data_IF_509731781721
#
_entry.id   IF_509731781721
#
_cell.length_a   1.000
_cell.length_b   1.000
_cell.length_c   1.000
_cell.angle_alpha   90.00
_cell.angle_beta   90.00
_cell.angle_gamma   90.00
#
_symmetry.space_group_name_H-M   'P 1'
#
loop_
_entity.id
_entity.type
_entity.pdbx_description
1 polymer ?
#
# COMPACT_ATOMS: atom_id res chain seq x y z
N UNK A 1 -3.05 -27.64 -1.67
CA UNK A 1 -3.23 -27.45 -0.58
C UNK A 1 -4.84 -27.80 -1.11
N UNK A 2 -6.04 -28.67 -0.10
CA UNK A 2 -7.53 -28.80 -0.20
C UNK A 2 -7.57 -29.34 0.39
N UNK A 3 -7.99 -28.65 1.96
CA UNK A 3 -8.90 -29.23 2.85
C UNK A 3 -10.30 -28.91 2.42
N UNK A 4 -10.79 -29.77 1.60
CA UNK A 4 -12.54 -29.58 1.82
C UNK A 4 -12.46 -29.74 3.43
N UNK A 5 -13.57 -28.85 3.94
CA UNK A 5 -14.19 -28.98 5.16
C UNK A 5 -15.21 -29.88 5.36
N UNK A 6 -14.80 -30.75 5.95
CA UNK A 6 -16.03 -32.19 5.93
C UNK A 6 -17.49 -31.08 6.36
N UNK A 7 -18.37 -31.43 5.90
CA UNK A 7 -19.81 -31.60 6.13
C UNK A 7 -20.24 -30.68 6.85
N UNK A 8 -19.83 -29.21 6.95
CA UNK A 8 -20.46 -28.43 8.48
C UNK A 8 -21.65 -27.89 7.96
N UNK A 9 -22.29 -29.28 8.90
CA UNK A 9 -23.62 -29.25 9.22
C UNK A 9 -24.18 -27.97 10.21
N UNK A 10 -24.39 -26.46 10.38
CA UNK A 10 -24.29 -25.87 11.41
C UNK A 10 -26.15 -26.04 12.20
N UNK A 11 -25.95 -25.61 13.14
CA UNK A 11 -27.24 -25.69 13.89
C UNK A 11 -28.43 -24.94 13.32
N UNK A 12 -29.81 -25.45 13.45
CA UNK A 12 -30.78 -24.50 12.77
C UNK A 12 -30.59 -22.71 13.95
N UNK A 13 -30.09 -22.98 14.80
CA UNK A 13 -29.93 -21.54 15.85
C UNK A 13 -28.36 -20.69 15.00
N UNK A 14 -27.37 -21.59 14.80
CA UNK A 14 -26.43 -20.88 14.19
C UNK A 14 -26.33 -20.52 12.66
N UNK A 15 -27.23 -21.08 12.05
CA UNK A 15 -27.73 -20.46 10.37
C UNK A 15 -28.98 -19.40 10.73
N UNK A 16 -30.02 -19.21 11.82
CA UNK A 16 -30.63 -18.07 12.18
C UNK A 16 -30.14 -16.79 12.32
N UNK A 17 -29.07 -17.14 13.19
CA UNK A 17 -27.66 -15.85 13.70
C UNK A 17 -26.98 -15.23 12.49
N UNK A 18 -26.64 -16.23 11.84
CA UNK A 18 -26.10 -16.05 10.74
C UNK A 18 -26.60 -15.55 9.15
N UNK A 19 -28.40 -15.51 9.30
CA UNK A 19 -29.01 -15.16 8.05
C UNK A 19 -29.70 -13.71 9.03
N UNK A 20 -29.92 -13.50 10.21
CA UNK A 20 -30.00 -12.20 10.83
C UNK A 20 -29.19 -10.99 10.78
N UNK A 21 -27.86 -11.82 10.83
CA UNK A 21 -26.67 -11.07 10.62
C UNK A 21 -26.29 -10.27 9.18
N UNK A 22 -26.29 -11.21 7.88
CA UNK A 22 -26.67 -10.91 6.55
C UNK A 22 -27.68 -10.04 6.24
N UNK A 23 -28.82 -10.14 6.93
CA UNK A 23 -29.96 -9.24 6.76
C UNK A 23 -29.73 -8.06 7.47
N UNK A 24 -29.39 -7.92 8.77
CA UNK A 24 -29.02 -6.48 9.72
C UNK A 24 -27.59 -5.48 9.00
N UNK A 25 -27.37 -6.54 8.43
CA UNK A 25 -25.70 -5.83 7.53
C UNK A 25 -26.06 -5.21 5.95
N UNK A 26 -27.28 -5.53 5.37
CA UNK A 26 -28.16 -5.39 4.32
C UNK A 26 -27.30 -6.03 2.54
N UNK A 27 -26.50 -7.13 3.62
CA UNK A 27 -26.06 -8.21 2.49
C UNK A 27 -26.78 -9.15 1.68
N UNK A 28 -28.20 -9.46 2.14
CA UNK A 28 -29.68 -10.02 1.28
C UNK A 28 -29.95 -9.36 0.14
N UNK A 29 -29.94 -7.58 1.07
CA UNK A 29 -30.48 -7.08 0.15
C UNK A 29 -29.54 -6.47 -1.18
N UNK A 30 -28.65 -6.16 -0.66
CA UNK A 30 -27.37 -5.96 -2.03
C UNK A 30 -27.46 -7.51 -2.76
N UNK A 31 -27.63 -8.41 -2.55
CA UNK A 31 -27.44 -9.21 -3.32
C UNK A 31 -28.44 -9.69 -4.16
N UNK A 32 -29.66 -9.50 -3.50
CA UNK A 32 -31.26 -9.88 -4.74
C UNK A 32 -30.62 -8.77 -5.42
N UNK A 33 -30.35 -7.19 -5.00
CA UNK A 33 -30.88 -6.10 -6.25
C UNK A 33 -29.52 -6.53 -7.22
N UNK A 34 -28.24 -7.07 -7.01
CA UNK A 34 -27.25 -7.66 -7.98
C UNK A 34 -28.08 -8.58 -9.36
N UNK A 35 -28.24 -9.66 -8.13
CA UNK A 35 -28.78 -10.62 -9.29
C UNK A 35 -30.40 -10.31 -9.94
N UNK A 36 -30.92 -9.19 -9.32
CA UNK A 36 -32.43 -8.74 -10.01
C UNK A 36 -31.66 -8.10 -11.30
N UNK A 37 -30.82 -7.20 -11.10
CA UNK A 37 -30.42 -6.44 -12.25
C UNK A 37 -29.83 -7.32 -13.02
N UNK A 38 -28.72 -8.29 -12.96
CA UNK A 38 -28.21 -9.44 -13.71
C UNK A 38 -28.77 -10.22 -14.83
N UNK A 39 -30.23 -10.20 -13.83
CA UNK A 39 -31.41 -10.89 -14.39
C UNK A 39 -31.84 -9.86 -15.62
N UNK A 40 -32.47 -9.00 -15.40
CA UNK A 40 -33.73 -7.91 -15.77
C UNK A 40 -32.19 -7.45 -17.38
N UNK A 41 -31.04 -7.42 -17.46
CA UNK A 41 -30.32 -7.13 -18.57
C UNK A 41 -30.44 -7.76 -19.87
N UNK A 42 -30.47 -6.92 -20.67
CA UNK A 42 -31.05 -7.48 -21.89
C UNK A 42 -29.90 -8.22 -22.76
N UNK A 43 -28.59 -8.05 -22.35
CA UNK A 43 -27.54 -8.50 -22.84
C UNK A 43 -26.74 -9.03 -21.95
N UNK A 44 -26.86 -10.26 -21.56
CA UNK A 44 -25.99 -10.94 -20.65
C UNK A 44 -24.42 -10.63 -20.89
N UNK A 45 -23.91 -10.36 -19.44
CA UNK A 45 -21.93 -9.90 -19.53
C UNK A 45 -21.64 -11.27 -19.87
N UNK A 46 -20.39 -11.45 -20.61
CA UNK A 46 -19.79 -12.66 -20.91
C UNK A 46 -19.01 -13.55 -19.58
N UNK A 47 -18.98 -12.18 -18.48
CA UNK A 47 -18.70 -12.52 -16.97
C UNK A 47 -19.58 -12.56 -16.49
N UNK A 48 -20.37 -13.23 -15.79
CA UNK A 48 -21.19 -12.33 -14.54
C UNK A 48 -20.56 -12.82 -13.54
N UNK A 49 -19.52 -13.43 -13.17
CA UNK A 49 -19.01 -13.06 -11.40
C UNK A 49 -18.35 -11.92 -11.51
N UNK A 50 -17.62 -11.49 -12.54
CA UNK A 50 -16.97 -9.90 -12.85
C UNK A 50 -18.00 -9.03 -12.80
N UNK A 51 -19.25 -9.20 -13.76
CA UNK A 51 -20.24 -8.38 -13.29
C UNK A 51 -20.96 -8.22 -12.08
N UNK A 52 -21.21 -9.18 -10.90
CA UNK A 52 -21.51 -9.76 -9.87
C UNK A 52 -20.59 -8.55 -8.90
N UNK A 53 -18.89 -8.79 -8.66
CA UNK A 53 -18.33 -8.28 -8.23
C UNK A 53 -17.97 -6.83 -8.49
N UNK A 54 -18.35 -5.92 -9.54
CA UNK A 54 -18.32 -4.84 -9.94
C UNK A 54 -19.62 -3.97 -9.51
N UNK A 55 -21.18 -4.91 -9.33
CA UNK A 55 -22.23 -4.04 -9.08
C UNK A 55 -21.82 -4.04 -7.43
N UNK A 56 -21.65 -5.36 -6.61
CA UNK A 56 -21.06 -5.27 -5.31
C UNK A 56 -20.25 -3.98 -4.87
N UNK A 57 -19.15 -3.61 -5.96
CA UNK A 57 -17.86 -2.75 -5.62
C UNK A 57 -19.14 -1.09 -5.37
N UNK A 58 -19.56 -0.83 -6.20
CA UNK A 58 -20.45 0.35 -6.59
C UNK A 58 -21.83 -0.01 -5.38
N UNK A 59 -22.23 -0.95 -4.69
CA UNK A 59 -23.03 -0.74 -3.83
C UNK A 59 -22.55 -0.81 -2.33
N UNK A 60 -21.45 -1.03 -2.15
CA UNK A 60 -20.50 -0.69 -0.88
C UNK A 60 -19.87 0.63 -1.15
N UNK A 61 -20.01 1.33 -2.18
CA UNK A 61 -19.18 2.66 -2.45
C UNK A 61 -17.41 2.71 -2.60
N UNK A 62 -17.59 1.80 -3.26
CA UNK A 62 -15.46 1.26 -3.35
C UNK A 62 -15.14 1.24 -4.74
N UNK A 63 -14.42 1.25 -4.79
CA UNK A 63 -13.74 1.13 -6.31
C UNK A 63 -13.85 0.25 -7.35
N UNK A 64 -13.72 -0.33 -7.89
CA UNK A 64 -13.75 -1.60 -9.06
C UNK A 64 -12.34 -2.05 -9.10
N UNK A 65 -12.61 -3.16 -9.52
CA UNK A 65 -10.79 -3.43 -9.95
C UNK A 65 -10.23 -2.73 -10.64
N UNK A 66 -11.17 -2.66 -12.19
CA UNK A 66 -10.79 -2.26 -13.22
C UNK A 66 -10.58 -0.43 -12.99
N UNK A 67 -11.41 0.23 -12.00
CA UNK A 67 -11.16 1.55 -11.84
C UNK A 67 -9.96 1.43 -11.17
N UNK A 68 -9.65 0.84 -9.96
CA UNK A 68 -8.13 0.26 -9.87
C UNK A 68 -6.87 0.46 -10.45
N UNK A 69 -6.81 -1.11 -11.33
CA UNK A 69 -6.06 -1.43 -12.60
C UNK A 69 -5.61 0.28 -13.26
N UNK A 70 -7.00 0.96 -13.74
CA UNK A 70 -6.68 2.06 -14.79
C UNK A 70 -5.67 3.19 -13.59
N UNK A 71 -6.17 3.57 -12.50
CA UNK A 71 -5.48 4.66 -11.76
C UNK A 71 -3.78 3.95 -11.54
N UNK A 72 -3.93 2.85 -11.17
CA UNK A 72 -2.71 2.23 -10.86
C UNK A 72 -1.84 2.63 -12.56
N UNK A 73 -2.24 1.89 -13.58
CA UNK A 73 -1.64 2.56 -15.25
C UNK A 73 -1.31 3.74 -15.27
N UNK A 74 -2.26 4.91 -14.86
CA UNK A 74 -2.21 5.90 -14.96
C UNK A 74 -1.11 6.69 -14.24
N UNK A 75 -1.26 6.75 -12.82
CA UNK A 75 -0.15 7.08 -12.11
C UNK A 75 0.92 6.86 -12.79
N UNK A 76 1.44 5.34 -12.44
CA UNK A 76 3.02 4.63 -13.14
C UNK A 76 3.41 5.52 -14.76
N UNK A 77 2.20 5.85 -15.93
CA UNK A 77 2.75 6.19 -17.17
C UNK A 77 3.37 8.15 -16.88
N UNK A 78 2.21 9.03 -15.23
CA UNK A 78 2.66 9.73 -15.04
C UNK A 78 4.14 10.06 -14.36
N UNK A 79 4.64 8.95 -13.24
CA UNK A 79 5.46 9.32 -12.55
C UNK A 79 6.82 8.87 -13.52
N UNK A 80 6.89 8.25 -14.68
CA UNK A 80 7.58 7.69 -15.97
C UNK A 80 8.08 8.77 -17.04
N UNK A 81 6.70 9.57 -16.91
CA UNK A 81 6.97 11.23 -17.54
C UNK A 81 7.60 11.93 -16.98
N UNK A 82 7.33 12.36 -15.25
CA UNK A 82 8.10 13.11 -14.52
C UNK A 82 9.78 12.87 -14.39
N UNK A 83 9.78 11.43 -14.57
CA UNK A 83 11.36 11.09 -14.23
C UNK A 83 11.78 11.44 -15.34
N UNK A 84 11.41 11.25 -16.66
CA UNK A 84 12.29 11.54 -17.91
C UNK A 84 12.46 13.29 -17.90
N UNK A 85 11.26 13.98 -17.27
CA UNK A 85 11.54 15.62 -17.22
C UNK A 85 12.71 15.85 -16.23
N UNK A 86 12.45 15.06 -15.18
CA UNK A 86 13.64 15.72 -14.27
C UNK A 86 15.00 14.92 -14.44
N UNK A 87 14.80 14.18 -15.18
CA UNK A 87 16.11 14.01 -15.88
C UNK A 87 16.73 14.31 -17.48
N UNK A 88 16.23 15.16 -17.89
CA UNK A 88 16.52 15.96 -19.02
C UNK A 88 16.89 17.46 -18.59
N UNK A 89 16.44 18.02 -17.44
CA UNK A 89 16.34 19.34 -16.55
C UNK A 89 18.03 19.32 -15.47
N UNK A 90 18.12 17.88 -15.39
CA UNK A 90 19.34 17.78 -14.65
C UNK A 90 20.86 17.45 -15.56
N UNK A 91 20.15 17.20 -16.97
CA UNK A 91 20.99 17.39 -18.22
C UNK A 91 21.91 18.60 -18.73
N UNK A 92 21.27 20.11 -18.27
CA UNK A 92 20.84 21.10 -18.49
C UNK A 92 22.05 22.38 -17.86
N UNK A 93 22.37 21.70 -16.69
CA UNK A 93 23.03 22.68 -15.70
C UNK A 93 24.62 22.33 -15.24
N UNK A 94 24.98 21.59 -16.21
CA UNK A 94 26.64 21.31 -16.43
C UNK A 94 27.64 21.69 -17.38
N UNK A 95 27.21 22.49 -18.33
CA UNK A 95 28.23 22.99 -19.10
C UNK A 95 28.64 24.41 -19.97
N UNK A 96 28.62 24.93 -18.75
CA UNK A 96 29.87 26.15 -18.57
C UNK A 96 30.72 26.28 -17.68
N UNK A 97 31.57 26.73 -17.87
CA UNK A 97 32.95 26.98 -18.20
C UNK A 97 34.50 26.05 -18.06
N UNK A 98 34.92 25.27 -18.52
CA UNK A 98 36.96 25.02 -18.59
C UNK A 98 37.34 26.45 -18.70
N UNK A 99 38.05 25.86 -17.35
CA UNK A 99 39.92 26.93 -18.10
C UNK A 99 40.52 27.22 -16.97
N UNK A 100 41.49 25.85 -15.74
CA UNK A 100 42.62 26.18 -16.08
C UNK A 100 43.40 27.40 -14.84
N UNK A 101 44.94 26.65 -14.24
CA UNK A 101 45.45 25.25 -13.78
C UNK A 101 46.22 25.82 -12.16
N UNK A 102 46.07 24.40 -12.17
CA UNK A 102 47.10 23.76 -11.11
C UNK A 102 48.31 25.00 -10.42
N UNK A 103 48.46 24.78 -9.01
CA UNK A 103 49.61 24.93 -8.65
C UNK A 103 49.67 24.65 -6.85
N UNK A 104 50.22 23.26 -6.51
CA UNK A 104 50.60 23.65 -4.96
C UNK A 104 52.17 23.40 -5.13
N UNK A 105 52.61 23.68 -4.31
CA UNK A 105 52.86 22.55 -2.57
C UNK A 105 53.76 23.27 -2.02
N UNK A 106 53.29 22.95 -0.45
CA UNK A 106 54.01 22.75 0.36
C UNK A 106 54.52 23.80 1.36
N UNK A 107 54.02 24.11 2.45
CA UNK A 107 54.72 23.74 3.55
C UNK A 107 53.94 23.87 5.02
N UNK A 108 54.49 22.63 5.72
CA UNK A 108 54.25 22.51 7.20
C UNK A 108 55.75 22.05 7.91
N UNK A 109 56.16 22.41 8.90
CA UNK A 109 55.55 21.62 10.19
C UNK A 109 55.31 22.24 11.58
N UNK A 110 54.63 21.75 11.94
CA UNK A 110 54.53 21.27 13.39
C UNK A 110 54.96 22.26 14.44
N UNK A 111 54.06 21.98 15.75
CA UNK A 111 54.48 22.15 17.21
C UNK A 111 53.11 21.22 18.12
N UNK A 112 53.25 20.03 17.90
CA UNK A 112 52.90 19.99 19.22
C UNK A 112 52.17 20.32 20.64
N UNK A 113 51.30 20.03 21.11
CA UNK A 113 50.77 20.13 22.88
C UNK A 113 49.93 19.06 23.36
N UNK A 114 50.27 17.82 23.80
CA UNK A 114 49.80 17.29 24.96
C UNK A 114 48.45 17.04 24.89
N UNK A 115 48.56 15.30 25.70
CA UNK A 115 47.54 14.32 26.35
C UNK A 115 46.19 14.19 26.09
N UNK A 116 45.85 13.00 25.75
CA UNK A 116 45.43 11.59 26.58
C UNK A 116 44.23 11.65 27.55
N UNK A 117 43.75 10.92 27.32
CA UNK A 117 43.00 9.88 28.10
C UNK A 117 41.39 9.15 28.03
N UNK A 118 41.47 8.19 27.47
CA UNK A 118 39.72 7.89 27.33
C UNK A 118 39.50 6.86 28.71
N UNK A 119 38.64 6.86 29.12
CA UNK A 119 38.13 5.78 29.32
C UNK A 119 36.60 5.50 29.01
N UNK A 120 35.55 4.55 28.99
CA UNK A 120 34.29 4.23 28.68
C UNK A 120 32.94 4.50 30.04
N UNK A 121 31.82 4.19 29.47
CA UNK A 121 30.78 3.66 30.23
C UNK A 121 29.80 4.74 30.61
N UNK A 122 28.57 4.12 30.88
CA UNK A 122 28.11 3.10 30.80
C UNK A 122 26.29 3.46 30.17
N UNK A 123 26.09 2.39 29.63
CA UNK A 123 24.24 2.63 29.42
C UNK A 123 23.55 2.60 30.64
N UNK A 124 22.17 3.35 31.06
CA UNK A 124 21.18 2.70 31.75
C UNK A 124 20.16 2.34 30.71
N UNK A 125 20.22 1.30 31.04
CA UNK A 125 18.47 -0.01 30.90
C UNK A 125 18.18 0.43 32.10
N UNK A 126 16.74 0.40 32.09
CA UNK A 126 15.81 -0.28 33.23
C UNK A 126 14.41 -0.16 32.77
N UNK A 127 13.56 -1.44 32.64
CA UNK A 127 12.62 -1.89 32.56
C UNK A 127 11.45 -1.48 33.48
N UNK A 128 10.42 -0.53 32.58
CA UNK A 128 9.18 -1.09 34.19
C UNK A 128 8.03 -1.20 32.90
N UNK A 129 7.43 -2.44 32.79
CA UNK A 129 6.42 -3.10 32.09
C UNK A 129 5.53 -4.13 33.46
N UNK A 130 4.32 -4.19 33.77
CA UNK A 130 3.22 -3.61 32.92
C UNK A 130 2.22 -3.17 34.39
N UNK A 131 0.99 -2.89 34.15
CA UNK A 131 -0.07 -2.99 35.13
C UNK A 131 -1.33 -2.61 33.88
N UNK A 132 -2.27 -3.90 33.90
CA UNK A 132 -3.72 -3.83 33.70
C UNK A 132 -5.01 -3.74 34.81
N UNK A 133 -6.15 -2.80 35.25
CA UNK A 133 -7.18 -2.56 36.07
C UNK A 133 -7.67 -2.05 35.23
N UNK A 134 -8.96 -2.15 35.00
CA UNK A 134 -10.21 -3.22 35.47
C UNK A 134 -11.22 -3.54 34.16
#
# INVERSE_FOLDING_TARGET
>A
MGTANPSYKPSEGKREEFRKYLEKNGVMDALTKVLVNLYEEEKKPEDALEYIRDKLAVIAGIETYKQLQQKIAETEERVKDLEKQVQSVGETDIAVTDDSPTEQPTEEPQVMDSNDKVPAEKEPGEDINPEPEQ
#
